data_IF_162013591938
#
_entry.id   IF_162013591938
#
_cell.length_a   1.000
_cell.length_b   1.000
_cell.length_c   1.000
_cell.angle_alpha   90.00
_cell.angle_beta   90.00
_cell.angle_gamma   90.00
#
_symmetry.space_group_name_H-M   'P 1'
#
loop_
_entity.id
_entity.type
_entity.pdbx_description
1 polymer ?
#
# COMPACT_ATOMS: atom_id res chain seq x y z
N UNK A 1 6.15 33.93 -2.81
CA UNK A 1 5.34 32.90 -2.64
C UNK A 1 3.86 32.89 -3.69
N UNK A 2 3.10 32.31 -4.15
CA UNK A 2 2.03 32.81 -4.85
C UNK A 2 0.91 33.31 -3.22
N UNK A 3 0.16 34.23 -3.37
CA UNK A 3 -0.54 34.58 -2.08
C UNK A 3 -1.65 33.73 -1.49
N UNK A 4 -1.86 32.62 -2.75
CA UNK A 4 -3.51 31.74 -2.26
C UNK A 4 -3.10 29.98 -2.18
N UNK A 5 -1.73 29.62 -2.16
CA UNK A 5 -1.49 28.27 -2.03
C UNK A 5 -2.51 27.40 -0.74
N UNK A 6 -3.01 26.80 -0.99
CA UNK A 6 -3.74 26.08 -0.09
C UNK A 6 -2.97 25.14 1.11
N UNK A 7 -3.23 25.50 2.19
CA UNK A 7 -2.20 24.97 2.83
C UNK A 7 -2.87 23.60 3.95
N UNK A 8 -1.93 22.52 3.79
CA UNK A 8 -2.88 21.06 4.68
C UNK A 8 -1.42 20.77 5.93
N UNK A 9 -1.61 20.03 6.82
CA UNK A 9 -0.99 19.46 7.71
C UNK A 9 -1.04 17.82 7.46
N UNK A 10 0.19 17.11 7.43
CA UNK A 10 0.57 16.48 7.03
C UNK A 10 1.16 15.32 8.78
N UNK A 11 0.65 14.44 9.04
CA UNK A 11 1.38 14.03 10.17
C UNK A 11 1.23 12.60 9.78
N UNK A 12 2.44 12.12 10.80
CA UNK A 12 2.71 10.88 10.99
C UNK A 12 3.66 10.70 12.58
N UNK A 13 3.49 9.56 13.19
CA UNK A 13 3.75 9.45 14.09
C UNK A 13 5.49 8.40 14.35
N UNK A 14 6.15 9.12 12.95
CA UNK A 14 7.62 8.15 12.82
C UNK A 14 8.45 8.98 11.82
N UNK A 15 9.60 9.59 12.27
CA UNK A 15 10.42 9.67 11.16
C UNK A 15 10.55 9.77 9.24
N UNK A 16 10.37 10.26 8.95
CA UNK A 16 10.54 10.22 7.48
C UNK A 16 11.79 9.72 6.88
N UNK A 17 11.58 8.65 6.05
CA UNK A 17 13.26 8.25 5.71
C UNK A 17 13.26 8.06 4.21
N UNK A 18 14.05 9.16 3.47
CA UNK A 18 13.70 9.25 2.17
C UNK A 18 14.49 8.53 1.23
N UNK A 19 15.27 7.57 2.05
CA UNK A 19 16.23 6.30 1.84
C UNK A 19 14.98 5.04 1.75
N UNK A 20 13.47 5.25 2.37
CA UNK A 20 12.90 4.29 2.73
C UNK A 20 12.94 2.89 1.65
N UNK A 21 13.23 1.47 1.42
CA UNK A 21 12.96 0.70 0.82
C UNK A 21 11.11 -0.08 1.18
N UNK A 22 10.85 0.30 2.07
CA UNK A 22 9.58 -0.74 2.37
C UNK A 22 8.24 0.01 2.03
N UNK A 23 7.24 -0.47 1.92
CA UNK A 23 6.27 0.36 1.00
C UNK A 23 5.51 0.59 2.58
N UNK A 24 5.86 0.58 3.64
CA UNK A 24 5.26 1.55 4.98
C UNK A 24 6.25 2.91 5.21
N UNK A 25 7.56 2.69 4.57
CA UNK A 25 8.34 3.92 4.31
C UNK A 25 7.93 5.21 2.98
N UNK A 26 7.94 4.21 2.22
CA UNK A 26 7.98 4.76 0.94
C UNK A 26 6.83 5.82 0.66
N UNK A 27 5.34 5.18 1.08
CA UNK A 27 4.13 5.42 0.76
C UNK A 27 3.32 7.16 1.54
N UNK A 28 4.56 7.41 2.61
CA UNK A 28 4.17 8.88 3.28
C UNK A 28 5.03 9.67 2.42
N UNK A 29 6.12 9.52 1.91
CA UNK A 29 6.97 10.58 1.24
C UNK A 29 6.05 10.78 0.01
N UNK A 30 5.73 9.65 -0.72
CA UNK A 30 4.89 9.80 -2.19
C UNK A 30 3.44 10.45 -1.80
N UNK A 31 2.94 10.15 -0.74
CA UNK A 31 1.64 10.92 -0.53
C UNK A 31 2.00 12.69 -0.04
N UNK A 32 2.99 12.97 0.36
CA UNK A 32 3.30 13.98 0.79
C UNK A 32 3.58 14.55 -0.96
N UNK A 33 4.40 14.12 -1.76
CA UNK A 33 4.40 14.28 -2.98
C UNK A 33 3.14 14.80 -4.02
N UNK A 34 2.22 13.81 -3.74
CA UNK A 34 1.22 13.74 -4.39
C UNK A 34 0.00 14.96 -3.87
N UNK A 35 0.17 15.39 -2.45
CA UNK A 35 -0.50 15.96 -2.08
C UNK A 35 0.01 18.12 -2.53
N UNK A 36 1.75 18.00 -2.71
CA UNK A 36 2.55 19.07 -3.38
C UNK A 36 2.42 19.53 -4.81
N UNK A 37 1.82 18.02 -5.84
CA UNK A 37 1.36 17.89 -7.27
C UNK A 37 0.00 18.20 -7.55
N UNK A 38 -0.71 18.45 -6.23
CA UNK A 38 -2.40 18.74 -6.05
C UNK A 38 -2.44 20.33 -5.97
N UNK A 39 -1.22 21.21 -5.79
CA UNK A 39 -1.22 22.21 -5.62
C UNK A 39 -1.40 22.68 -4.13
N UNK A 40 -0.77 21.75 -2.96
CA UNK A 40 -1.02 22.35 -1.47
C UNK A 40 0.56 22.58 -0.87
N UNK A 41 0.63 23.13 -0.39
CA UNK A 41 1.29 23.77 0.50
C UNK A 41 1.33 22.61 1.65
N UNK A 42 2.46 21.74 2.13
CA UNK A 42 2.39 20.69 3.04
C UNK A 42 2.97 20.93 4.35
N UNK A 43 2.82 20.98 5.16
CA UNK A 43 3.30 21.33 6.75
C UNK A 43 3.50 20.09 7.35
N UNK A 44 4.33 19.45 7.82
CA UNK A 44 4.78 17.83 8.11
C UNK A 44 4.80 18.22 9.89
N UNK A 45 4.67 16.90 10.07
CA UNK A 45 4.58 16.61 11.46
C UNK A 45 4.83 15.35 11.81
N UNK A 46 6.32 15.23 11.93
CA UNK A 46 6.57 13.84 11.87
C UNK A 46 7.89 13.52 12.90
N UNK A 47 8.81 12.52 13.16
CA UNK A 47 9.99 12.87 14.04
C UNK A 47 9.62 11.84 15.22
N UNK A 48 10.41 12.26 16.28
CA UNK A 48 10.17 11.55 17.63
C UNK A 48 9.13 12.11 18.28
N UNK A 49 8.67 11.95 19.32
CA UNK A 49 7.70 12.61 19.92
C UNK A 49 7.84 13.61 20.51
N UNK A 50 9.35 14.11 20.62
CA UNK A 50 9.81 15.56 21.24
C UNK A 50 9.83 16.35 20.04
N UNK A 51 10.22 15.86 18.78
CA UNK A 51 10.21 16.78 17.60
C UNK A 51 8.43 17.56 17.37
N UNK A 52 7.91 16.28 17.26
CA UNK A 52 6.48 16.53 17.30
C UNK A 52 5.44 17.25 17.67
N UNK A 53 5.81 17.13 19.19
CA UNK A 53 5.34 17.70 20.50
C UNK A 53 5.63 19.67 19.58
N UNK A 54 6.83 19.79 19.50
CA UNK A 54 7.79 21.17 19.23
C UNK A 54 6.81 21.63 17.82
N UNK A 55 6.71 20.78 16.72
CA UNK A 55 5.99 21.28 15.59
C UNK A 55 4.62 21.35 16.12
N UNK A 56 4.24 20.82 16.68
CA UNK A 56 2.11 20.73 17.01
C UNK A 56 1.85 22.35 17.75
N UNK A 57 3.02 22.51 18.52
CA UNK A 57 2.65 23.77 19.41
C UNK A 57 3.33 24.97 18.08
N UNK A 58 3.99 24.70 17.57
CA UNK A 58 3.94 26.43 16.56
C UNK A 58 3.16 25.95 15.70
N UNK A 59 2.31 24.95 14.84
CA UNK A 59 1.04 24.62 13.77
C UNK A 59 -0.17 25.50 15.33
N UNK A 60 0.28 25.17 15.98
CA UNK A 60 -1.20 25.77 17.03
C UNK A 60 -0.63 27.33 17.36
N UNK A 61 0.00 27.92 17.54
CA UNK A 61 0.69 29.41 17.71
C UNK A 61 0.29 29.73 16.42
N UNK A 62 0.65 29.49 14.91
CA UNK A 62 0.41 29.86 13.70
C UNK A 62 -1.57 29.92 13.80
N UNK A 63 -1.96 29.05 14.03
CA UNK A 63 -3.46 29.06 13.53
C UNK A 63 -4.07 30.25 14.48
N UNK A 64 -3.50 30.21 15.58
CA UNK A 64 -3.96 31.38 16.89
C UNK A 64 -3.67 33.01 16.49
N UNK A 65 -2.26 32.65 15.43
CA UNK A 65 -2.18 33.90 14.47
C UNK A 65 -2.88 34.17 13.51
N UNK A 66 -3.65 33.44 13.27
CA UNK A 66 -4.72 33.64 12.03
C UNK A 66 -4.35 32.64 10.84
N UNK A 67 -3.20 32.00 11.16
CA UNK A 67 -2.66 31.30 9.63
C UNK A 67 -3.94 30.12 9.50
N UNK A 68 -4.74 29.79 7.99
CA UNK A 68 -5.15 29.18 7.82
C UNK A 68 -4.72 27.56 7.54
N UNK A 69 -5.52 26.24 7.91
CA UNK A 69 -5.31 24.91 7.12
C UNK A 69 -6.69 24.36 6.51
N UNK A 70 -6.48 23.72 5.36
CA UNK A 70 -7.59 23.46 4.87
C UNK A 70 -8.09 21.98 5.67
N UNK A 71 -7.08 20.97 6.00
CA UNK A 71 -7.23 19.80 7.08
C UNK A 71 -6.20 19.60 7.34
N UNK A 72 -6.14 18.36 8.51
CA UNK A 72 -5.28 17.21 9.06
C UNK A 72 -5.10 15.78 7.93
N UNK A 73 -4.16 15.59 7.46
CA UNK A 73 -3.76 14.48 7.05
C UNK A 73 -2.91 13.72 7.85
N UNK A 74 -3.61 12.33 8.26
CA UNK A 74 -2.26 11.71 9.07
C UNK A 74 -2.46 10.40 8.88
N UNK A 75 -1.40 9.83 8.44
CA UNK A 75 -1.02 8.47 8.27
C UNK A 75 -0.41 7.24 9.99
N UNK A 76 -1.17 6.20 10.17
CA UNK A 76 -0.73 5.62 11.01
C UNK A 76 -0.09 4.76 11.01
N UNK A 77 1.61 4.83 12.50
CA UNK A 77 2.14 3.64 12.07
C UNK A 77 1.58 2.26 12.23
N UNK A 78 2.80 1.08 11.85
CA UNK A 78 2.51 -0.44 12.22
C UNK A 78 2.71 -0.41 13.50
N UNK A 79 3.06 0.38 14.24
CA UNK A 79 3.08 0.10 15.95
C UNK A 79 1.85 1.31 16.60
N UNK A 80 1.12 1.13 17.99
CA UNK A 80 0.44 2.12 18.01
C UNK A 80 1.05 3.50 18.35
N UNK A 81 0.65 4.29 18.24
CA UNK A 81 1.13 5.67 18.39
C UNK A 81 1.94 6.12 19.48
N UNK A 82 1.80 6.05 20.49
CA UNK A 82 2.13 6.10 21.56
C UNK A 82 3.55 5.50 21.76
N UNK A 83 3.87 4.08 21.12
CA UNK A 83 4.97 3.76 20.96
C UNK A 83 5.91 3.51 20.13
N UNK A 84 5.75 4.54 18.70
CA UNK A 84 6.87 4.83 17.99
C UNK A 84 8.15 5.12 18.11
N UNK A 85 8.53 6.00 19.42
CA UNK A 85 9.59 6.26 19.78
C UNK A 85 10.60 5.05 19.99
N UNK A 86 11.72 5.04 19.92
CA UNK A 86 12.70 3.94 20.14
C UNK A 86 12.95 2.96 21.16
N UNK A 87 12.71 3.74 21.91
CA UNK A 87 12.46 2.98 23.31
C UNK A 87 11.30 2.29 23.40
N UNK A 88 10.19 2.39 22.50
CA UNK A 88 8.94 2.21 22.75
C UNK A 88 8.34 2.09 24.00
N UNK A 89 8.13 3.52 24.79
CA UNK A 89 7.54 3.74 25.96
C UNK A 89 6.79 5.15 25.42
N UNK A 90 5.42 5.23 26.26
CA UNK A 90 4.65 6.27 25.99
C UNK A 90 5.17 8.22 26.67
N UNK A 91 6.44 8.02 26.61
CA UNK A 91 6.86 9.29 27.21
C UNK A 91 5.97 10.71 26.92
N UNK A 92 5.46 10.67 25.67
CA UNK A 92 4.65 11.54 25.40
C UNK A 92 3.34 11.57 25.14
N UNK A 93 2.37 11.21 26.25
CA UNK A 93 1.15 10.22 25.77
C UNK A 93 -0.03 11.17 25.03
N UNK A 94 0.22 12.91 25.31
CA UNK A 94 -0.68 13.69 25.01
C UNK A 94 -0.39 14.42 23.71
N UNK A 95 0.96 14.26 22.83
CA UNK A 95 1.34 14.79 21.80
C UNK A 95 0.07 14.64 20.58
N UNK A 96 -0.13 13.69 20.13
CA UNK A 96 -0.57 13.04 18.90
C UNK A 96 -1.81 13.67 19.03
N UNK A 97 -2.55 12.98 19.98
CA UNK A 97 -3.97 12.90 20.32
C UNK A 97 -4.20 14.50 20.79
N UNK A 98 -3.63 15.13 21.84
CA UNK A 98 -3.38 16.36 22.28
C UNK A 98 -3.77 17.14 20.91
N UNK A 99 -2.79 17.23 19.77
CA UNK A 99 -2.82 18.11 18.77
C UNK A 99 -4.22 17.96 17.87
N UNK A 100 -4.51 16.50 17.31
CA UNK A 100 -5.87 16.49 16.73
C UNK A 100 -6.82 17.17 17.91
N UNK A 101 -7.36 16.93 19.09
CA UNK A 101 -8.05 17.63 19.47
C UNK A 101 -7.81 19.02 19.36
N UNK A 102 -6.84 19.95 19.27
CA UNK A 102 -6.43 21.13 19.14
C UNK A 102 -6.93 21.57 17.98
N UNK A 103 -6.81 20.90 16.48
CA UNK A 103 -7.09 21.09 15.72
C UNK A 103 -8.44 21.14 14.90
N UNK A 104 -9.58 19.88 15.63
CA UNK A 104 -10.42 19.90 16.00
C UNK A 104 -11.60 21.02 16.51
N UNK A 105 -10.90 21.58 17.71
CA UNK A 105 -11.87 22.55 18.24
C UNK A 105 -11.37 24.42 17.29
N UNK A 106 -10.51 24.37 16.31
CA UNK A 106 -10.18 25.08 15.35
C UNK A 106 -10.89 24.65 14.12
N UNK A 107 -11.57 23.78 14.06
CA UNK A 107 -12.66 23.46 13.07
C UNK A 107 -11.84 22.85 11.81
N UNK A 108 -10.62 22.36 12.19
CA UNK A 108 -9.70 21.91 10.82
C UNK A 108 -10.01 20.57 10.75
N UNK A 109 -10.69 19.77 10.06
CA UNK A 109 -11.20 18.51 9.59
C UNK A 109 -9.73 17.44 9.66
N UNK A 110 -10.17 16.31 9.96
CA UNK A 110 -8.82 15.11 10.42
C UNK A 110 -9.38 13.99 9.57
N UNK A 111 -8.40 13.17 8.41
CA UNK A 111 -8.44 12.24 7.99
C UNK A 111 -7.31 11.27 8.44
N UNK A 112 -7.44 10.39 8.73
CA UNK A 112 -6.76 9.14 9.41
C UNK A 112 -6.43 7.62 8.17
N UNK A 113 -4.72 7.75 7.76
CA UNK A 113 -4.95 6.70 6.92
C UNK A 113 -4.67 5.68 7.95
N UNK A 114 -5.34 4.50 8.30
CA UNK A 114 -4.84 3.44 9.30
C UNK A 114 -4.46 2.02 8.33
N UNK A 115 -3.45 2.11 8.37
CA UNK A 115 -2.58 1.25 7.52
C UNK A 115 -3.00 -0.62 7.79
N UNK A 116 -2.85 -0.84 8.61
CA UNK A 116 -2.73 -2.07 9.46
C UNK A 116 -3.40 -2.47 10.65
N UNK A 117 -3.80 -4.05 10.62
CA UNK A 117 -4.37 -4.76 11.85
C UNK A 117 -3.54 -5.91 11.99
N UNK A 118 -2.32 -6.11 11.35
CA UNK A 118 -1.98 -6.74 11.43
C UNK A 118 -1.43 -7.73 13.19
N UNK A 119 -2.21 -6.83 14.13
CA UNK A 119 -1.51 -6.98 15.32
C UNK A 119 -3.35 -7.68 15.93
N UNK A 120 -4.15 -7.97 15.33
CA UNK A 120 -5.36 -8.81 15.28
C UNK A 120 -5.39 -10.38 14.99
N UNK A 121 -4.21 -10.55 14.04
CA UNK A 121 -4.18 -11.85 13.42
C UNK A 121 -3.22 -12.82 14.24
N UNK A 122 -3.46 -13.82 14.25
CA UNK A 122 -2.69 -15.22 15.00
C UNK A 122 -1.17 -15.21 14.44
N UNK A 123 -1.08 -14.01 13.17
CA UNK A 123 0.30 -14.00 12.53
C UNK A 123 1.32 -13.56 13.54
N UNK A 124 0.46 -12.42 14.09
CA UNK A 124 0.89 -11.74 15.06
C UNK A 124 0.94 -11.97 16.13
N UNK A 125 0.45 -13.10 16.91
CA UNK A 125 0.73 -13.76 18.12
C UNK A 125 1.67 -14.83 17.84
N UNK A 126 2.39 -15.30 16.91
CA UNK A 126 3.21 -16.53 16.49
C UNK A 126 5.49 -15.49 16.42
N UNK A 127 4.80 -13.92 15.79
CA UNK A 127 6.00 -13.13 15.62
C UNK A 127 6.49 -12.58 16.34
N UNK A 128 5.13 -12.09 17.26
CA UNK A 128 5.68 -11.21 18.72
C UNK A 128 5.96 -11.79 20.27
N UNK A 129 6.96 -11.85 20.67
CA UNK A 129 6.56 -11.92 22.15
C UNK A 129 5.63 -12.08 23.05
N UNK A 130 4.97 -12.72 23.69
CA UNK A 130 4.12 -13.05 24.65
C UNK A 130 3.54 -11.02 25.63
N UNK A 131 4.84 -11.09 26.10
CA UNK A 131 5.01 -9.86 27.11
C UNK A 131 4.83 -8.94 26.19
N UNK A 132 5.54 -8.28 25.31
CA UNK A 132 5.79 -7.30 24.31
C UNK A 132 3.90 -7.25 23.37
N UNK A 133 3.34 -8.43 23.57
CA UNK A 133 2.32 -7.79 22.82
C UNK A 133 1.32 -7.92 24.08
N UNK A 134 1.30 -8.20 24.67
CA UNK A 134 0.42 -7.86 26.56
C UNK A 134 0.81 -6.53 26.87
N UNK A 135 2.02 -6.23 26.82
CA UNK A 135 2.18 -4.45 26.70
C UNK A 135 1.91 -3.34 25.04
N UNK A 136 1.96 -3.63 24.74
CA UNK A 136 1.14 -3.08 23.11
C UNK A 136 -0.30 -2.82 22.79
N UNK A 137 -0.78 -4.21 22.98
CA UNK A 137 -1.92 -4.38 22.79
C UNK A 137 -3.10 -3.59 23.29
N UNK A 138 -3.11 -2.67 24.55
CA UNK A 138 -3.65 -1.91 25.20
C UNK A 138 -3.71 -0.87 24.30
N UNK A 139 -2.35 -0.15 23.98
CA UNK A 139 -2.19 0.89 23.19
C UNK A 139 -2.71 0.92 21.58
N UNK A 140 -2.89 0.06 20.46
CA UNK A 140 -4.05 -1.03 19.53
C UNK A 140 -5.70 -0.18 20.28
N UNK A 141 -5.65 -0.83 21.16
CA UNK A 141 -7.34 -0.27 21.46
C UNK A 141 -7.28 0.79 21.82
N UNK A 142 -6.10 1.67 22.72
CA UNK A 142 -6.35 3.23 22.57
C UNK A 142 -6.32 4.03 21.87
N UNK A 143 -5.47 3.51 20.66
CA UNK A 143 -5.77 4.03 19.44
C UNK A 143 -6.88 4.27 18.62
N UNK A 144 -7.85 3.12 18.53
CA UNK A 144 -8.80 2.76 18.13
C UNK A 144 -9.64 3.78 18.31
N UNK A 145 -9.87 3.76 20.04
CA UNK A 145 -10.58 4.69 21.08
C UNK A 145 -10.62 6.47 20.22
N UNK A 146 -9.75 6.23 20.35
CA UNK A 146 -8.89 7.93 19.91
C UNK A 146 -9.18 8.19 18.61
N UNK A 147 -9.24 7.50 17.54
CA UNK A 147 -9.88 7.94 16.57
C UNK A 147 -10.89 7.96 16.00
N UNK A 148 -12.11 7.18 16.62
CA UNK A 148 -13.85 7.61 17.09
C UNK A 148 -13.91 8.22 17.92
N UNK A 149 -12.69 9.12 18.59
CA UNK A 149 -13.43 10.43 18.94
C UNK A 149 -12.74 11.71 18.37
N UNK A 150 -11.52 11.63 17.61
CA UNK A 150 -11.19 12.68 16.87
C UNK A 150 -11.02 12.89 15.25
N UNK A 151 -11.39 11.92 14.58
CA UNK A 151 -11.45 11.45 13.06
C UNK A 151 -12.21 11.99 12.59
N UNK A 152 -12.42 12.51 11.39
CA UNK A 152 -13.88 12.94 10.87
C UNK A 152 -14.03 12.11 9.52
N UNK A 153 -12.68 11.43 8.99
CA UNK A 153 -12.59 10.35 8.02
C UNK A 153 -11.68 9.63 8.38
N UNK A 154 -12.02 8.63 7.91
CA UNK A 154 -11.19 7.57 8.27
C UNK A 154 -10.96 6.40 6.89
N UNK A 155 -9.28 6.58 6.60
CA UNK A 155 -9.33 6.34 5.22
C UNK A 155 -8.40 4.31 5.44
N UNK A 156 -8.57 3.90 4.78
CA UNK A 156 -8.31 2.29 4.74
C UNK A 156 -7.28 1.12 3.73
N UNK A 157 -6.55 0.73 3.96
CA UNK A 157 -5.77 -0.32 2.41
C UNK A 157 -7.17 -0.43 1.18
N UNK A 158 -7.70 -1.04 1.77
CA UNK A 158 -9.19 -1.90 1.04
C UNK A 158 -10.47 -1.74 1.97
N UNK A 159 -11.68 -1.76 1.59
CA UNK A 159 -12.78 -1.57 2.41
C UNK A 159 -13.07 -2.87 3.23
N UNK A 160 -12.60 -4.52 2.72
CA UNK A 160 -12.22 -5.77 3.39
C UNK A 160 -11.41 -5.41 4.85
N UNK A 161 -10.70 -4.23 5.00
CA UNK A 161 -9.80 -4.33 5.92
C UNK A 161 -10.92 -3.29 7.22
N UNK A 162 -11.74 -3.16 6.54
CA UNK A 162 -12.68 -2.35 7.71
C UNK A 162 -13.24 -3.80 8.77
N UNK A 163 -13.60 -4.82 8.03
CA UNK A 163 -14.25 -5.87 8.53
C UNK A 163 -13.40 -6.61 9.30
N UNK A 164 -12.04 -6.70 9.52
CA UNK A 164 -11.33 -6.85 10.20
C UNK A 164 -10.56 -6.19 11.25
N UNK A 165 -11.09 -5.11 11.74
CA UNK A 165 -10.83 -4.53 12.74
C UNK A 165 -11.29 -4.80 13.94
N UNK A 166 -11.07 -5.06 15.01
CA UNK A 166 -11.52 -5.75 16.12
C UNK A 166 -11.94 -5.16 17.07
N UNK A 167 -12.99 -3.80 16.72
CA UNK A 167 -13.62 -2.63 17.78
C UNK A 167 -14.48 -2.25 16.55
N UNK A 168 -16.16 -1.57 17.34
CA UNK A 168 -16.75 -0.78 16.26
C UNK A 168 -15.80 0.55 16.28
N UNK A 169 -16.04 0.92 15.00
CA UNK A 169 -16.00 1.97 14.67
C UNK A 169 -16.79 3.05 13.81
N UNK A 170 -17.11 4.18 14.88
CA UNK A 170 -18.11 5.54 14.97
C UNK A 170 -17.49 6.33 14.28
N UNK A 171 -16.00 6.44 13.32
CA UNK A 171 -15.84 7.68 12.39
C UNK A 171 -17.06 7.90 11.31
N UNK A 172 -17.63 9.04 11.45
CA UNK A 172 -18.20 9.24 10.43
C UNK A 172 -18.03 9.10 8.80
N UNK A 173 -17.14 8.76 8.50
CA UNK A 173 -16.73 8.58 7.15
C UNK A 173 -15.58 7.54 7.07
N UNK A 174 -15.87 6.49 6.37
CA UNK A 174 -14.87 5.55 5.62
C UNK A 174 -14.85 5.34 4.41
N UNK A 175 -13.58 5.23 4.24
CA UNK A 175 -13.33 4.81 2.80
C UNK A 175 -11.99 4.31 2.41
N UNK A 176 -11.91 3.53 1.41
CA UNK A 176 -10.78 2.70 0.79
C UNK A 176 -9.49 3.98 0.16
N UNK A 177 -8.44 3.52 0.48
CA UNK A 177 -7.39 4.70 0.30
C UNK A 177 -6.20 3.88 -0.51
N UNK A 178 -6.29 2.99 -1.28
CA UNK A 178 -5.40 2.18 -1.72
C UNK A 178 -4.19 3.15 -1.67
N UNK A 179 -2.88 2.65 -2.23
CA UNK A 179 -1.21 3.19 -2.53
C UNK A 179 -1.50 3.85 -3.97
N UNK A 180 -1.06 5.07 -4.25
CA UNK A 180 -0.80 5.82 -5.52
C UNK A 180 0.42 4.81 -6.45
N UNK A 181 0.34 5.52 -7.30
CA UNK A 181 1.51 4.92 -8.49
C UNK A 181 2.21 6.45 -9.44
N UNK A 182 2.99 5.91 -10.33
CA UNK A 182 3.73 6.61 -10.90
C UNK A 182 2.80 6.63 -12.44
N UNK A 183 3.11 7.25 -12.85
CA UNK A 183 2.88 6.86 -14.90
C UNK A 183 4.26 5.95 -15.66
N UNK A 184 4.37 5.09 -15.63
CA UNK A 184 5.82 4.89 -15.85
C UNK A 184 5.56 4.20 -17.06
N UNK A 185 4.20 3.60 -17.66
CA UNK A 185 3.48 3.32 -18.86
C UNK A 185 4.47 3.03 -20.18
N UNK A 186 5.02 2.09 -20.26
CA UNK A 186 5.88 1.89 -21.33
C UNK A 186 4.42 0.73 -22.16
N UNK A 187 4.61 1.45 -23.68
CA UNK A 187 3.91 1.24 -24.79
C UNK A 187 4.73 -0.30 -25.39
N UNK A 188 4.16 -1.44 -24.95
CA UNK A 188 4.65 -2.52 -25.85
C UNK A 188 4.04 -2.46 -27.03
N UNK A 189 5.09 -2.67 -28.18
CA UNK A 189 4.41 -2.27 -30.06
C UNK A 189 3.89 -3.42 -30.52
N UNK A 190 4.14 -4.59 -29.88
CA UNK A 190 3.39 -5.80 -30.05
C UNK A 190 4.33 -7.17 -29.44
N UNK A 191 3.76 -7.98 -29.20
CA UNK A 191 4.62 -9.63 -28.77
C UNK A 191 5.06 -9.99 -29.72
N UNK A 192 6.37 -9.55 -30.07
CA UNK A 192 7.78 -10.30 -30.39
C UNK A 192 8.13 -11.60 -30.39
N UNK A 193 7.64 -12.44 -29.30
CA UNK A 193 7.91 -13.51 -29.01
C UNK A 193 6.95 -14.25 -28.51
N UNK A 194 6.72 -15.44 -28.73
CA UNK A 194 5.55 -17.06 -28.86
C UNK A 194 5.74 -16.84 -27.05
N UNK A 195 4.37 -17.38 -26.41
CA UNK A 195 4.21 -17.31 -25.25
C UNK A 195 3.87 -15.72 -23.91
N UNK A 196 3.70 -16.18 -23.25
CA UNK A 196 3.60 -15.38 -22.13
C UNK A 196 4.97 -15.32 -20.72
N UNK A 197 4.86 -14.09 -20.69
CA UNK A 197 5.78 -13.64 -19.94
C UNK A 197 5.40 -13.11 -18.52
N UNK A 198 5.68 -13.65 -17.77
CA UNK A 198 4.72 -13.69 -16.19
C UNK A 198 5.98 -12.95 -14.98
N UNK A 199 5.57 -12.30 -14.67
CA UNK A 199 6.06 -11.02 -13.50
C UNK A 199 5.77 -11.85 -12.04
N UNK A 200 6.77 -11.98 -11.13
CA UNK A 200 6.17 -11.83 -9.65
C UNK A 200 7.29 -10.69 -9.18
N UNK A 201 7.17 -9.77 -7.93
CA UNK A 201 8.05 -8.93 -7.38
C UNK A 201 7.45 -8.93 -5.86
N UNK A 202 8.42 -9.33 -4.94
CA UNK A 202 7.97 -9.19 -3.49
C UNK A 202 8.53 -10.47 -3.19
N UNK A 203 8.29 -10.51 -1.91
CA UNK A 203 8.86 -11.60 -0.79
C UNK A 203 8.48 -13.13 -1.15
N UNK A 204 8.98 -14.06 -0.82
CA UNK A 204 8.92 -15.62 -1.36
C UNK A 204 8.84 -16.30 0.10
N UNK A 205 8.28 -15.88 1.49
CA UNK A 205 8.83 -16.81 3.13
C UNK A 205 7.11 -16.87 3.11
N UNK A 206 6.66 -18.51 2.60
CA UNK A 206 5.70 -18.55 3.54
C UNK A 206 5.31 -18.23 5.24
N UNK A 207 4.50 -18.40 5.91
CA UNK A 207 2.78 -18.42 4.95
C UNK A 207 2.41 -17.33 4.31
N UNK A 208 2.73 -16.48 4.07
CA UNK A 208 2.26 -14.90 3.64
C UNK A 208 2.54 -14.81 2.05
N UNK A 209 3.63 -15.49 1.57
CA UNK A 209 4.28 -15.13 0.53
C UNK A 209 4.47 -16.55 -0.33
N UNK A 210 3.54 -17.57 0.12
CA UNK A 210 4.00 -18.51 -0.44
C UNK A 210 3.73 -18.65 -2.05
N UNK A 211 4.82 -19.06 -2.99
CA UNK A 211 4.97 -18.96 -4.66
C UNK A 211 4.44 -20.16 -5.30
N UNK A 212 4.31 -21.82 -4.04
CA UNK A 212 4.14 -22.61 -5.01
C UNK A 212 2.63 -22.68 -5.56
N UNK A 213 1.86 -22.32 -5.91
CA UNK A 213 0.47 -22.19 -6.79
C UNK A 213 1.05 -21.92 -8.01
N UNK A 214 1.88 -20.77 -8.47
CA UNK A 214 2.34 -20.20 -8.93
C UNK A 214 3.41 -20.69 -9.72
N UNK A 215 4.37 -20.94 -9.06
CA UNK A 215 5.57 -22.25 -9.51
C UNK A 215 4.65 -23.43 -10.26
N UNK A 216 3.77 -24.26 -9.44
CA UNK A 216 3.25 -25.16 -10.04
C UNK A 216 2.37 -24.87 -11.16
N UNK A 217 2.19 -23.57 -11.72
CA UNK A 217 0.74 -23.36 -12.49
C UNK A 217 1.99 -22.80 -13.97
N UNK A 218 2.86 -22.79 -13.62
CA UNK A 218 3.99 -22.54 -15.12
C UNK A 218 4.72 -23.81 -15.19
N UNK A 219 5.64 -24.59 -14.29
CA UNK A 219 6.12 -25.72 -14.49
C UNK A 219 6.24 -26.97 -15.77
N UNK A 220 6.76 -27.41 -16.52
CA UNK A 220 6.09 -27.82 -17.25
C UNK A 220 5.77 -27.05 -18.92
N UNK A 221 5.46 -26.03 -18.51
CA UNK A 221 4.52 -25.24 -19.72
C UNK A 221 5.64 -24.28 -20.68
N UNK A 222 6.03 -24.91 -21.53
CA UNK A 222 6.98 -24.25 -22.32
C UNK A 222 7.10 -22.45 -23.02
N UNK A 223 5.34 -22.42 -22.95
CA UNK A 223 4.96 -21.02 -23.19
C UNK A 223 4.35 -20.30 -22.41
N UNK A 224 5.10 -20.51 -21.33
CA UNK A 224 4.83 -19.59 -19.62
C UNK A 224 6.30 -19.51 -18.86
N UNK A 225 6.83 -18.23 -19.47
CA UNK A 225 8.36 -17.84 -18.95
C UNK A 225 7.76 -17.11 -17.22
N UNK A 226 8.05 -17.67 -16.09
CA UNK A 226 8.26 -16.76 -15.14
C UNK A 226 9.31 -16.47 -14.71
N UNK A 227 9.38 -14.92 -14.17
CA UNK A 227 10.58 -14.37 -13.55
C UNK A 227 9.95 -13.97 -12.04
N UNK A 228 11.03 -14.40 -11.44
CA UNK A 228 10.57 -13.97 -9.77
C UNK A 228 11.56 -13.08 -9.40
N UNK A 229 11.16 -11.66 -9.09
CA UNK A 229 12.50 -10.79 -8.77
C UNK A 229 12.03 -11.12 -6.77
N UNK A 230 12.89 -11.21 -6.31
CA UNK A 230 12.78 -11.42 -4.74
C UNK A 230 14.27 -11.18 -4.55
N UNK A 231 14.16 -10.85 -2.75
CA UNK A 231 15.90 -10.89 -2.11
C UNK A 231 16.29 -11.92 -1.98
N UNK A 232 17.81 -12.19 -2.31
CA UNK A 232 18.67 -12.88 -1.98
C UNK A 232 18.30 -14.15 -0.65
N UNK A 233 18.49 -13.18 -0.16
CA UNK A 233 18.63 -13.98 1.17
C UNK A 233 17.30 -15.30 1.44
N UNK A 234 16.19 -14.63 0.90
CA UNK A 234 14.82 -15.26 1.03
C UNK A 234 14.79 -16.40 -0.01
N UNK A 235 15.32 -16.48 -0.95
CA UNK A 235 15.58 -17.17 -2.10
C UNK A 235 16.61 -17.97 -1.47
N UNK A 236 17.54 -18.06 -1.10
CA UNK A 236 18.03 -19.30 -0.15
C UNK A 236 18.29 -19.89 0.66
N UNK A 237 16.77 -19.51 1.34
CA UNK A 237 16.15 -20.29 2.13
C UNK A 237 14.77 -20.86 1.40
N UNK A 238 14.69 -20.92 0.56
CA UNK A 238 13.39 -21.17 0.28
C UNK A 238 13.72 -22.27 -1.36
N UNK A 239 14.77 -22.49 -1.63
CA UNK A 239 15.30 -23.07 -2.89
C UNK A 239 14.67 -24.43 -3.15
N UNK A 240 15.06 -25.27 -1.59
CA UNK A 240 15.02 -26.61 -2.05
C UNK A 240 13.13 -26.82 -1.78
N UNK A 241 12.27 -26.18 -1.47
CA UNK A 241 11.22 -26.05 -1.91
C UNK A 241 10.48 -25.40 -2.71
N UNK A 242 10.96 -24.73 -3.54
CA UNK A 242 10.42 -24.55 -4.70
C UNK A 242 11.44 -24.76 -6.00
N UNK A 243 12.11 -25.50 -5.75
CA UNK A 243 12.88 -26.25 -6.81
C UNK A 243 12.83 -25.67 -8.08
N UNK A 244 13.59 -24.56 -8.00
CA UNK A 244 13.44 -23.66 -9.46
C UNK A 244 14.69 -23.74 -10.38
N UNK A 245 15.92 -24.57 -9.66
CA UNK A 245 17.28 -24.56 -10.20
C UNK A 245 16.71 -26.03 -11.04
N UNK A 246 17.32 -25.58 -12.57
CA UNK A 246 17.12 -26.26 -14.16
C UNK A 246 15.83 -25.96 -14.42
N UNK A 247 15.28 -25.11 -14.08
CA UNK A 247 13.29 -25.18 -14.83
C UNK A 247 13.69 -24.02 -15.89
N UNK A 248 14.14 -24.43 -17.36
CA UNK A 248 14.17 -23.67 -18.19
C UNK A 248 13.56 -22.42 -18.41
N UNK A 249 12.25 -22.11 -17.95
CA UNK A 249 11.18 -21.22 -17.93
C UNK A 249 10.86 -20.48 -16.69
N UNK A 250 12.03 -20.89 -15.67
CA UNK A 250 11.53 -19.87 -14.69
C UNK A 250 13.14 -19.34 -14.17
N UNK A 251 13.22 -18.07 -14.18
CA UNK A 251 14.21 -16.96 -13.75
C UNK A 251 13.95 -16.44 -12.32
N UNK A 252 15.23 -16.55 -11.56
CA UNK A 252 15.25 -15.88 -10.29
C UNK A 252 16.03 -14.31 -10.60
N UNK A 253 15.66 -13.18 -9.84
CA UNK A 253 16.34 -11.62 -10.21
C UNK A 253 16.10 -11.56 -8.83
N UNK A 254 17.89 -10.77 -8.42
CA UNK A 254 17.58 -10.49 -7.00
C UNK A 254 18.12 -8.63 -7.72
N UNK A 255 17.08 -7.75 -7.51
CA UNK A 255 17.31 -6.50 -7.91
C UNK A 255 16.35 -5.44 -7.06
N UNK A 256 16.62 -3.97 -6.90
CA UNK A 256 15.42 -2.64 -6.70
C UNK A 256 15.76 -1.74 -7.75
N UNK A 257 14.75 -0.74 -7.78
CA UNK A 257 14.89 0.25 -9.15
C UNK A 257 14.59 -0.26 -9.94
N UNK A 258 16.00 0.43 -10.79
CA UNK A 258 16.03 -0.04 -12.21
C UNK A 258 15.90 -1.44 -12.77
N UNK A 259 16.32 -2.33 -12.01
CA UNK A 259 16.16 -3.96 -12.56
C UNK A 259 14.89 -4.42 -12.34
N UNK A 260 14.00 -3.85 -11.43
CA UNK A 260 12.43 -4.11 -11.50
C UNK A 260 11.59 -3.69 -12.69
N UNK A 261 12.48 -2.11 -12.77
CA UNK A 261 11.40 -1.53 -14.20
C UNK A 261 11.64 -2.31 -15.36
N UNK A 262 12.61 -2.68 -15.61
CA UNK A 262 13.26 -3.63 -16.57
C UNK A 262 12.46 -5.09 -16.73
N UNK A 263 12.26 -5.31 -15.54
CA UNK A 263 11.16 -6.66 -15.45
C UNK A 263 9.89 -6.36 -15.47
N UNK A 264 9.50 -4.96 -15.27
CA UNK A 264 8.24 -4.86 -15.75
C UNK A 264 7.85 -4.37 -17.13
N UNK A 265 9.12 -4.01 -17.60
CA UNK A 265 9.02 -3.46 -19.32
C UNK A 265 9.02 -4.90 -20.28
N UNK A 266 9.52 -6.25 -20.19
CA UNK A 266 9.41 -7.56 -20.46
C UNK A 266 8.06 -8.44 -19.89
N UNK A 267 7.73 -7.29 -18.83
CA UNK A 267 6.17 -8.96 -18.19
C UNK A 267 5.03 -8.30 -19.33
N UNK A 268 3.99 -8.94 -19.85
CA UNK A 268 3.08 -9.36 -19.87
C UNK A 268 2.01 -9.37 -18.99
N UNK A 269 2.23 -10.08 -18.11
CA UNK A 269 1.22 -9.93 -16.93
C UNK A 269 2.16 -10.12 -15.68
N UNK A 270 1.25 -9.59 -14.53
CA UNK A 270 1.73 -9.48 -13.18
C UNK A 270 1.10 -10.57 -11.92
N UNK A 271 1.75 -11.56 -12.08
CA UNK A 271 0.78 -12.63 -11.21
C UNK A 271 0.89 -12.51 -9.68
N UNK A 272 -0.30 -12.35 -8.91
CA UNK A 272 -0.78 -12.21 -7.58
C UNK A 272 -1.53 -13.50 -7.14
N UNK A 273 -0.40 -14.60 -7.04
CA UNK A 273 -0.78 -15.95 -6.95
C UNK A 273 -0.75 -17.04 -6.38
N UNK A 274 -0.02 -16.14 -4.76
CA UNK A 274 0.30 -16.96 -3.57
C UNK A 274 -0.58 -17.63 -3.19
N UNK A 275 -0.08 -18.63 -2.34
CA UNK A 275 -1.31 -19.76 -1.76
C UNK A 275 -1.83 -18.54 -0.50
N UNK A 276 -3.34 -19.22 -0.21
CA UNK A 276 -4.11 -18.12 0.38
C UNK A 276 -3.60 -18.00 1.89
N UNK A 277 -3.93 -17.02 2.54
CA UNK A 277 -3.87 -16.76 3.49
C UNK A 277 -4.29 -15.73 4.24
N UNK A 278 -5.17 -15.80 5.67
CA UNK A 278 -6.15 -14.64 5.80
C UNK A 278 -6.43 -13.59 5.58
N UNK A 279 -5.21 -13.17 6.02
CA UNK A 279 -4.77 -11.79 5.59
C UNK A 279 -4.36 -11.36 4.02
N UNK A 280 -4.12 -11.96 3.36
CA UNK A 280 -4.68 -11.65 2.27
C UNK A 280 -6.18 -10.97 1.76
N UNK A 281 -6.84 -11.77 2.55
CA UNK A 281 -8.30 -11.41 2.33
C UNK A 281 -8.72 -9.65 2.29
N UNK A 282 -8.26 -8.88 3.31
CA UNK A 282 -7.54 -7.09 3.20
C UNK A 282 -6.76 -6.71 2.58
N UNK A 283 -5.44 -7.68 2.31
CA UNK A 283 -4.22 -6.83 1.94
C UNK A 283 -4.29 -6.58 0.65
N UNK A 284 -3.52 -4.82 0.47
CA UNK A 284 -3.10 -4.22 -0.70
C UNK A 284 -1.74 -4.16 -0.83
N UNK A 285 -1.00 -5.22 -1.26
CA UNK A 285 0.35 -5.06 -1.91
C UNK A 285 0.83 -3.69 -2.98
N UNK A 286 1.92 -3.28 -2.18
CA UNK A 286 2.32 -2.06 -3.25
C UNK A 286 2.76 -2.31 -4.44
N UNK A 287 3.42 -3.42 -5.05
CA UNK A 287 3.29 -4.04 -6.17
C UNK A 287 2.13 -4.02 -6.91
N UNK A 288 0.94 -4.23 -6.65
CA UNK A 288 -0.29 -4.33 -7.34
C UNK A 288 -0.46 -2.66 -7.95
N UNK A 289 0.30 -1.77 -7.37
CA UNK A 289 0.02 -0.65 -7.88
C UNK A 289 1.18 -0.11 -8.82
N UNK A 290 2.50 -0.89 -8.44
CA UNK A 290 3.49 -0.57 -9.30
C UNK A 290 3.01 -1.56 -10.52
N UNK A 291 2.68 -2.42 -10.85
CA UNK A 291 1.59 -3.35 -11.88
C UNK A 291 1.15 -2.27 -12.62
N UNK A 292 0.32 -1.70 -12.25
CA UNK A 292 -0.65 -0.57 -12.89
C UNK A 292 0.21 0.25 -13.25
N UNK A 293 1.01 1.12 -12.36
CA UNK A 293 1.85 2.22 -13.24
C UNK A 293 2.67 2.10 -14.25
N UNK A 294 3.12 1.06 -14.49
CA UNK A 294 4.22 0.32 -15.61
C UNK A 294 2.89 -0.28 -16.99
N UNK A 295 1.34 -0.22 -16.43
CA UNK A 295 0.06 -0.92 -17.45
C UNK A 295 0.67 -2.17 -17.97
N UNK A 296 1.27 -3.16 -16.80
CA UNK A 296 0.44 -4.79 -16.99
C UNK A 296 -0.52 -5.40 -16.20
N UNK A 297 -1.10 -5.84 -17.11
CA UNK A 297 -2.29 -6.46 -16.37
C UNK A 297 -2.12 -7.19 -14.83
N UNK A 298 -3.05 -7.39 -13.91
CA UNK A 298 -2.48 -8.32 -12.78
C UNK A 298 -3.32 -9.58 -13.02
N UNK A 299 -2.86 -11.09 -12.82
CA UNK A 299 -3.67 -12.26 -12.72
C UNK A 299 -3.43 -12.34 -11.36
N UNK A 300 -5.15 -12.55 -10.79
CA UNK A 300 -5.54 -12.69 -9.27
C UNK A 300 -6.47 -13.81 -8.83
N UNK A 301 -6.35 -14.61 -7.67
CA UNK A 301 -7.31 -15.49 -7.40
C UNK A 301 -8.51 -14.77 -6.79
N UNK A 302 -9.75 -15.45 -6.64
CA UNK A 302 -11.44 -14.32 -5.89
C UNK A 302 -10.91 -14.40 -4.28
N UNK A 303 -11.54 -13.47 -3.90
CA UNK A 303 -12.12 -13.46 -2.18
C UNK A 303 -10.79 -12.63 -1.90
N UNK A 304 -10.45 -11.68 -2.10
CA UNK A 304 -9.06 -10.89 -1.77
C UNK A 304 -9.47 -9.13 -1.93
N UNK A 305 -9.18 -8.35 -1.32
CA UNK A 305 -9.22 -7.41 -1.55
C UNK A 305 -8.81 -6.57 -2.59
N UNK A 306 -7.33 -7.58 -3.69
CA UNK A 306 -6.96 -7.29 -4.79
C UNK A 306 -7.81 -7.61 -5.66
N UNK A 307 -8.45 -9.10 -5.56
CA UNK A 307 -9.57 -8.93 -6.56
C UNK A 307 -10.24 -7.64 -6.57
N UNK A 308 -10.94 -7.19 -5.61
CA UNK A 308 -11.92 -6.41 -5.97
C UNK A 308 -11.24 -5.17 -6.66
N UNK A 309 -10.41 -4.73 -6.39
CA UNK A 309 -9.53 -3.66 -6.77
C UNK A 309 -9.42 -3.85 -8.47
N UNK A 310 -8.92 -5.10 -8.82
CA UNK A 310 -9.11 -5.46 -10.27
C UNK A 310 -10.43 -5.82 -11.18
N UNK A 311 -11.01 -6.04 -10.49
CA UNK A 311 -12.29 -6.06 -10.90
C UNK A 311 -12.88 -4.76 -11.31
N UNK A 312 -12.65 -3.45 -10.18
CA UNK A 312 -13.15 -2.35 -10.27
C UNK A 312 -12.74 -1.45 -11.29
N UNK A 313 -11.18 -1.76 -11.09
CA UNK A 313 -10.51 -0.62 -12.31
C UNK A 313 -10.41 -1.24 -13.80
N UNK A 314 -10.95 -2.56 -13.75
CA UNK A 314 -10.12 -3.17 -14.72
C UNK A 314 -8.43 -3.60 -15.89
N UNK A 315 -8.21 -3.71 -14.50
CA UNK A 315 -6.69 -3.89 -14.60
C UNK A 315 -6.45 -5.34 -14.42
N UNK A 316 -6.86 -6.24 -15.18
CA UNK A 316 -6.66 -8.03 -15.19
C UNK A 316 -7.56 -8.96 -14.74
N UNK A 317 -7.27 -9.85 -14.43
CA UNK A 317 -8.31 -11.00 -14.59
C UNK A 317 -8.10 -11.82 -13.03
N UNK A 318 -9.56 -12.01 -12.09
CA UNK A 318 -9.59 -12.63 -11.00
C UNK A 318 -10.01 -14.58 -11.72
N UNK A 319 -8.67 -15.35 -11.27
CA UNK A 319 -8.99 -16.59 -11.79
C UNK A 319 -9.87 -17.71 -10.54
N UNK A 320 -10.73 -18.27 -10.79
CA UNK A 320 -11.22 -19.15 -9.71
C UNK A 320 -11.00 -20.86 -10.53
N UNK A 321 -9.91 -21.56 -10.30
CA UNK A 321 -9.43 -22.83 -10.65
C UNK A 321 -8.17 -22.98 -11.31
N UNK A 322 -7.98 -23.86 -12.23
CA UNK A 322 -6.46 -23.42 -12.81
C UNK A 322 -5.95 -22.52 -13.16
N UNK A 323 -4.73 -22.17 -12.54
CA UNK A 323 -4.03 -21.18 -13.04
C UNK A 323 -3.24 -21.57 -14.34
N UNK A 324 -2.57 -22.28 -14.14
CA UNK A 324 -2.15 -22.76 -15.03
C UNK A 324 -2.41 -23.16 -16.71
N UNK A 325 -4.05 -23.49 -16.72
CA UNK A 325 -5.20 -23.37 -18.30
C UNK A 325 -5.11 -21.90 -18.29
N UNK A 326 -5.45 -21.27 -17.32
CA UNK A 326 -5.75 -19.89 -17.65
C UNK A 326 -4.93 -19.18 -18.23
N UNK A 327 -3.46 -19.48 -17.91
CA UNK A 327 -2.37 -18.37 -17.79
C UNK A 327 -2.13 -19.37 -19.09
N UNK A 328 -1.53 -20.55 -19.56
CA UNK A 328 -2.34 -20.71 -21.13
C UNK A 328 -3.11 -20.22 -22.27
N UNK A 329 -3.92 -20.03 -21.87
CA UNK A 329 -5.70 -19.48 -22.73
C UNK A 329 -4.57 -18.07 -22.82
N UNK A 330 -3.78 -17.43 -22.20
CA UNK A 330 -3.59 -16.18 -22.09
C UNK A 330 -2.00 -15.82 -23.15
N UNK A 331 -1.30 -16.88 -23.12
CA UNK A 331 -0.64 -17.52 -23.93
C UNK A 331 -0.65 -17.64 -25.38
N UNK A 332 -1.78 -18.38 -25.89
CA UNK A 332 -2.40 -18.52 -26.52
C UNK A 332 -3.10 -17.82 -27.76
N UNK A 333 -3.99 -16.82 -26.88
CA UNK A 333 -4.59 -15.52 -26.70
C UNK A 333 -3.90 -14.47 -26.97
N UNK A 334 -3.01 -13.96 -27.61
CA UNK A 334 -2.23 -12.73 -27.36
C UNK A 334 -2.99 -11.41 -26.98
N UNK A 335 -3.74 -11.31 -27.77
CA UNK A 335 -5.22 -10.16 -27.97
C UNK A 335 -5.87 -9.68 -26.94
N UNK A 336 -5.60 -11.15 -25.96
CA UNK A 336 -6.91 -10.70 -24.95
C UNK A 336 -5.41 -9.62 -23.75
N UNK A 337 -4.03 -10.21 -24.18
CA UNK A 337 -3.35 -8.98 -23.18
C UNK A 337 -3.42 -7.79 -23.48
N UNK A 338 -3.36 -7.54 -24.47
CA UNK A 338 -3.17 -6.65 -25.42
C UNK A 338 -3.92 -5.38 -25.26
N UNK A 339 -5.11 -6.05 -24.71
CA UNK A 339 -6.33 -5.50 -25.04
C UNK A 339 -6.72 -4.79 -23.24
N UNK A 340 -6.26 -5.91 -22.63
CA UNK A 340 -6.27 -5.77 -21.00
C UNK A 340 -5.48 -4.70 -20.54
N UNK A 341 -3.96 -4.60 -21.41
CA UNK A 341 -3.02 -3.49 -21.21
C UNK A 341 -3.55 -2.22 -21.21
N UNK A 342 -4.64 -1.93 -22.32
CA UNK A 342 -4.69 -0.40 -22.45
C UNK A 342 -5.77 -0.45 -21.57
N UNK A 343 -6.96 -1.13 -20.99
CA UNK A 343 -7.67 -0.86 -20.17
C UNK A 343 -6.26 -0.83 -18.64
N UNK A 344 -5.91 -1.30 -18.25
CA UNK A 344 -4.68 -0.63 -17.16
C UNK A 344 -4.07 0.36 -17.33
N UNK A 345 -3.68 1.11 -18.18
CA UNK A 345 -2.83 2.12 -19.38
C UNK A 345 -4.31 3.13 -18.91
N UNK A 346 -5.86 2.80 -19.62
CA UNK A 346 -6.42 4.10 -18.70
C UNK A 346 -6.76 4.30 -17.66
N UNK A 347 -6.47 3.21 -17.09
CA UNK A 347 -6.50 3.55 -15.03
C UNK A 347 -5.66 3.77 -14.56
N UNK A 348 -4.34 4.55 -15.05
CA UNK A 348 -3.33 5.32 -14.39
C UNK A 348 -3.58 6.26 -14.32
N UNK A 349 -4.15 7.03 -14.57
CA UNK A 349 -4.36 8.52 -14.15
C UNK A 349 -5.16 8.75 -13.05
N UNK A 350 -6.19 7.58 -12.98
CA UNK A 350 -7.24 7.82 -11.33
C UNK A 350 -6.02 6.76 -10.41
N UNK A 351 -5.35 6.41 -10.35
CA UNK A 351 -4.15 5.71 -9.44
C UNK A 351 -2.86 5.82 -9.46
N UNK A 352 -3.09 7.42 -9.24
CA UNK A 352 -1.21 8.22 -9.35
C UNK A 352 -1.57 8.42 -7.58
N UNK A 353 -0.60 9.31 -7.06
CA UNK A 353 -0.28 9.82 -5.87
C UNK A 353 -1.56 10.89 -5.53
N UNK A 354 -0.79 11.60 -6.75
CA UNK A 354 -2.00 12.82 -7.02
C UNK A 354 -3.40 12.55 -6.92
N UNK A 355 -3.92 11.62 -7.43
CA UNK A 355 -5.36 11.57 -7.73
C UNK A 355 -5.65 11.18 -6.18
N UNK A 356 -4.61 10.14 -5.79
CA UNK A 356 -5.27 9.70 -3.91
C UNK A 356 -5.05 11.01 -2.92
N UNK A 357 -3.87 12.07 -3.33
CA UNK A 357 -4.23 13.11 -2.48
C UNK A 357 -5.05 14.00 -3.01
N UNK A 358 -5.81 14.64 -4.28
CA UNK A 358 -7.23 14.78 -4.53
C UNK A 358 -8.33 14.48 -4.32
N UNK A 359 -8.50 13.15 -3.98
CA UNK A 359 -9.48 12.36 -3.51
C UNK A 359 -9.33 12.28 -1.66
N UNK A 360 -8.50 12.47 -0.99
CA UNK A 360 -8.22 12.85 0.25
C UNK A 360 -9.39 14.12 0.43
N UNK A 361 -8.11 15.33 -0.48
CA UNK A 361 -9.02 16.44 -0.41
C UNK A 361 -10.36 16.51 -0.48
N UNK A 362 -10.93 16.33 -1.04
CA UNK A 362 -12.07 15.95 -1.82
C UNK A 362 -13.63 15.53 -0.54
N UNK A 363 -12.72 14.89 0.22
CA UNK A 363 -13.37 13.97 1.43
C UNK A 363 -13.55 14.86 2.64
N UNK A 364 -12.11 15.46 2.76
CA UNK A 364 -12.16 16.80 3.95
C UNK A 364 -12.72 17.94 3.99
N UNK A 365 -12.48 18.17 2.44
CA UNK A 365 -12.93 19.90 2.59
C UNK A 365 -14.04 19.97 1.49
N UNK A 366 -14.65 18.87 0.56
CA UNK A 366 -15.63 18.65 -0.18
C UNK A 366 -15.58 19.82 -1.77
N UNK A 367 -13.44 20.03 -1.67
CA UNK A 367 -13.25 20.27 -3.05
C UNK A 367 -13.78 19.56 -4.23
N UNK A 368 -15.00 19.53 -4.77
CA UNK A 368 -15.33 19.23 -5.89
C UNK A 368 -14.14 18.92 -7.15
N UNK A 369 -13.68 18.04 -8.00
CA UNK A 369 -12.94 18.32 -9.24
C UNK A 369 -13.14 19.14 -10.17
#
# INVERSE_FOLDING_TARGET
MPQNSRKMIFHIPVSLNENAVSASGIRPLKMIKGFEKAGFYVEKVCGTASERKAKCLEIINKIKNGEKYDFCYSESSTMPTLLTDRNHLPLHPFVDFGFFKDLKKNGIPIGLFYRDVFWAFDLYKKSVPLLKRLFALPFYKYDLKKYNELIDVLFLPSMKMFEAIPAKITVPKVFSLPSGGEDNAVRKESPEEKGLSILYVGGILPPLYDLTPLIEAVRGREMLKLTIVCRKNEYEMMKERYKTEGEPNISIVHGTGEIVDECYKKADVFAILCAFYDYWKFAMPFKLIESVSHGVPIVTYPGTAVADFVKSNDVGWIVDGSYGEFLQKLADDRELVMKKRESVIKAIPENTWEARALFVAEQLCGVKK
#
